data_IF_288643109434
#
_entry.id   IF_288643109434
#
_cell.length_a   1.000
_cell.length_b   1.000
_cell.length_c   1.000
_cell.angle_alpha   90.00
_cell.angle_beta   90.00
_cell.angle_gamma   90.00
#
_symmetry.space_group_name_H-M   'P 1'
#
loop_
_entity.id
_entity.type
_entity.pdbx_description
1 polymer ?
#
# COMPACT_ATOMS: atom_id res chain seq x y z
N UNK A 1 -13.01 20.56 -0.98
CA UNK A 1 -12.02 19.80 0.30
C UNK A 1 -11.57 18.31 -0.81
N UNK A 2 -10.24 18.02 -1.15
CA UNK A 2 -10.14 16.66 -1.21
C UNK A 2 -10.22 15.49 0.00
N UNK A 3 -11.51 14.75 -0.35
CA UNK A 3 -11.03 13.83 1.07
C UNK A 3 -10.15 12.80 1.18
N UNK A 4 -8.85 12.91 1.70
CA UNK A 4 -7.82 11.79 2.12
C UNK A 4 -9.04 10.46 2.11
N UNK A 5 -8.69 10.21 1.44
CA UNK A 5 -8.87 8.37 1.56
C UNK A 5 -8.15 8.03 2.89
N UNK A 6 -8.31 7.88 3.80
CA UNK A 6 -7.42 7.35 4.95
C UNK A 6 -7.36 6.16 4.97
N UNK A 7 -6.51 4.96 4.59
CA UNK A 7 -6.59 4.02 4.10
C UNK A 7 -5.83 3.43 6.26
N UNK A 8 -6.58 2.22 6.68
CA UNK A 8 -6.69 1.84 8.13
C UNK A 8 -5.24 1.43 8.15
N UNK A 9 -4.89 1.48 9.56
CA UNK A 9 -3.62 1.43 9.93
C UNK A 9 -3.27 -0.13 9.25
N UNK A 10 -3.84 -1.14 10.07
CA UNK A 10 -4.46 -2.83 9.45
C UNK A 10 -3.68 -2.98 8.05
N UNK A 11 -4.40 -2.05 7.62
CA UNK A 11 -4.95 -2.35 5.75
C UNK A 11 -3.09 -1.86 5.39
N UNK A 12 -2.22 -0.59 6.04
CA UNK A 12 -0.96 -0.24 5.63
C UNK A 12 -0.11 -1.42 6.03
N UNK A 13 -0.30 -1.80 6.94
CA UNK A 13 0.49 -3.05 7.60
C UNK A 13 0.79 -4.22 6.98
N UNK A 14 -0.17 -4.38 6.55
CA UNK A 14 -0.57 -5.74 5.71
C UNK A 14 -0.14 -5.77 4.35
N UNK A 15 -0.41 -4.02 3.60
CA UNK A 15 0.55 -3.93 2.06
C UNK A 15 2.38 -4.01 2.65
N UNK A 16 2.37 -3.50 3.46
CA UNK A 16 3.99 -3.10 4.01
C UNK A 16 4.48 -4.66 4.42
N UNK A 17 4.05 -5.01 5.15
CA UNK A 17 4.33 -6.91 5.00
C UNK A 17 4.29 -7.92 3.82
N UNK A 18 3.47 -7.36 3.23
CA UNK A 18 3.43 -8.42 1.52
C UNK A 18 4.33 -7.53 0.53
N UNK A 19 4.67 -6.26 0.65
CA UNK A 19 6.00 -6.00 -0.17
C UNK A 19 7.31 -6.32 0.89
N UNK A 20 7.32 -6.73 2.28
CA UNK A 20 8.67 -6.90 2.84
C UNK A 20 8.51 -8.96 2.45
N UNK A 21 7.23 -9.55 2.52
CA UNK A 21 7.52 -10.84 2.07
C UNK A 21 8.20 -10.77 0.76
N UNK A 22 8.25 -10.14 -0.50
CA UNK A 22 8.79 -9.77 -1.62
C UNK A 22 7.88 -11.00 -2.42
N UNK A 23 6.83 -11.11 -2.05
CA UNK A 23 5.90 -12.55 -2.80
C UNK A 23 4.95 -11.74 -4.17
N UNK A 24 4.55 -9.86 -3.42
CA UNK A 24 4.14 -9.23 -4.46
C UNK A 24 5.09 -7.94 -4.91
N UNK A 25 5.10 -7.64 -5.95
CA UNK A 25 5.54 -6.16 -5.98
C UNK A 25 4.89 -4.96 -5.91
N UNK A 26 5.37 -4.06 -5.47
CA UNK A 26 4.23 -2.47 -5.17
C UNK A 26 3.60 -1.99 -6.21
N UNK A 27 4.23 -2.41 -7.57
CA UNK A 27 3.14 -2.70 -8.66
C UNK A 27 1.97 -3.36 -8.60
N UNK A 28 1.90 -4.56 -8.42
CA UNK A 28 1.16 -5.58 -8.30
C UNK A 28 -0.17 -5.70 -7.11
N UNK A 29 0.76 -5.20 -5.98
CA UNK A 29 -0.28 -4.66 -5.14
C UNK A 29 -1.02 -2.89 -5.03
N UNK A 30 -0.16 -2.39 -5.94
CA UNK A 30 -0.94 -1.50 -6.87
C UNK A 30 -2.28 -1.66 -7.19
N UNK A 31 -2.20 -2.18 -8.32
CA UNK A 31 -3.30 -3.02 -8.64
C UNK A 31 -4.40 -4.01 -8.03
N UNK A 32 -3.92 -4.57 -7.39
CA UNK A 32 -5.12 -5.31 -6.53
C UNK A 32 -5.49 -5.02 -5.40
N UNK A 33 -4.97 -4.10 -4.79
CA UNK A 33 -5.60 -3.28 -3.81
C UNK A 33 -6.22 -1.69 -4.43
N UNK A 34 -5.73 -1.59 -5.43
CA UNK A 34 -6.31 0.04 -5.65
C UNK A 34 -5.41 0.88 -5.13
N UNK A 35 -4.01 0.78 -4.70
CA UNK A 35 -3.46 1.58 -4.10
C UNK A 35 -2.82 2.55 -4.80
N UNK A 36 -2.42 3.49 -5.58
CA UNK A 36 -1.57 4.17 -5.73
C UNK A 36 0.03 3.76 -4.85
N UNK A 37 1.21 3.47 -6.01
CA UNK A 37 2.35 2.78 -6.03
C UNK A 37 3.11 4.04 -4.54
N UNK A 38 2.77 5.25 -4.93
CA UNK A 38 3.23 6.32 -4.51
C UNK A 38 3.14 6.05 -2.40
N UNK A 39 2.05 5.74 -2.92
CA UNK A 39 1.03 5.79 -1.01
C UNK A 39 2.08 4.54 -0.18
N UNK A 40 2.31 3.41 -1.37
CA UNK A 40 2.64 2.27 -0.44
C UNK A 40 4.73 2.80 -0.53
N UNK A 41 5.00 3.08 -1.09
CA UNK A 41 6.57 3.97 -1.02
C UNK A 41 6.51 4.56 0.08
N UNK A 42 5.36 5.78 0.43
CA UNK A 42 5.31 6.20 1.55
C UNK A 42 5.06 5.50 2.89
N UNK A 43 4.80 4.03 2.83
CA UNK A 43 4.37 3.05 3.51
C UNK A 43 5.56 2.13 4.19
N UNK A 44 6.55 2.10 3.18
CA UNK A 44 7.27 1.51 3.64
C UNK A 44 8.71 2.50 4.09
N UNK A 45 8.59 3.37 3.83
CA UNK A 45 9.34 4.36 4.42
C UNK A 45 9.11 4.65 6.14
#
# INVERSE_FOLDING_TARGET
>A
MRKKSSYPKEFKARVAFEVLKGDKTMAELSSEYEVHSNMILRWKK
#
